data_IF_507983672653
#
_entry.id   IF_507983672653
#
_cell.length_a   1.000
_cell.length_b   1.000
_cell.length_c   1.000
_cell.angle_alpha   90.00
_cell.angle_beta   90.00
_cell.angle_gamma   90.00
#
_symmetry.space_group_name_H-M   'P 1'
#
loop_
_entity.id
_entity.type
_entity.pdbx_description
1 polymer ?
#
# COMPACT_ATOMS: atom_id res chain seq x y z
N UNK A 1 6.66 -9.47 19.02
CA UNK A 1 6.01 -10.23 19.27
C UNK A 1 5.24 -11.31 18.57
N UNK A 2 5.40 -12.91 18.89
CA UNK A 2 4.93 -13.83 18.02
C UNK A 2 3.38 -13.85 18.63
N UNK A 3 3.22 -13.64 17.00
CA UNK A 3 1.64 -14.51 17.23
C UNK A 3 1.00 -15.70 16.65
N UNK A 4 0.17 -16.16 17.04
CA UNK A 4 -0.68 -17.62 16.77
C UNK A 4 -1.45 -17.47 15.67
N UNK A 5 -1.65 -17.83 14.15
CA UNK A 5 -2.15 -18.04 13.44
C UNK A 5 -2.95 -19.23 13.00
N UNK A 6 -4.17 -18.77 12.95
CA UNK A 6 -5.28 -20.07 11.72
C UNK A 6 -4.00 -20.80 10.73
N UNK A 7 -4.32 -22.09 10.46
CA UNK A 7 -3.76 -22.35 8.99
C UNK A 7 -4.69 -21.71 7.71
N UNK A 8 -5.84 -21.42 7.86
CA UNK A 8 -6.56 -20.92 6.81
C UNK A 8 -6.13 -19.39 6.86
N UNK A 9 -5.44 -18.20 8.06
CA UNK A 9 -4.67 -17.45 8.00
C UNK A 9 -3.33 -17.30 6.97
N UNK A 10 -2.82 -18.49 7.06
CA UNK A 10 -1.51 -18.91 6.71
C UNK A 10 -1.61 -19.44 5.28
N UNK A 11 -1.93 -20.23 4.92
CA UNK A 11 -2.89 -20.61 3.05
C UNK A 11 -3.05 -19.78 2.49
N UNK A 12 -2.68 -19.32 1.45
CA UNK A 12 -3.18 -18.19 0.11
C UNK A 12 -2.66 -18.95 -0.80
N UNK A 13 -2.82 -20.01 -1.06
CA UNK A 13 -3.27 -20.41 -2.82
C UNK A 13 -4.40 -20.24 -3.64
N UNK A 14 -4.22 -18.97 -4.41
CA UNK A 14 -4.91 -18.40 -5.15
C UNK A 14 -5.13 -19.06 -6.47
N UNK A 15 -6.70 -19.62 -6.47
CA UNK A 15 -6.26 -20.32 -8.16
C UNK A 15 -6.88 -18.50 -9.09
N UNK A 16 -5.94 -17.56 -9.50
CA UNK A 16 -5.92 -16.59 -9.92
C UNK A 16 -6.15 -16.94 -11.28
N UNK A 17 -7.17 -16.88 -12.38
CA UNK A 17 -7.15 -16.66 -13.61
C UNK A 17 -7.08 -15.45 -14.31
N UNK A 18 -6.08 -15.51 -15.04
CA UNK A 18 -6.07 -14.15 -15.77
C UNK A 18 -6.47 -13.61 -16.96
N UNK A 19 -6.94 -15.40 -17.67
CA UNK A 19 -8.13 -14.94 -18.97
C UNK A 19 -9.50 -15.01 -18.57
N UNK A 20 -9.57 -15.13 -16.97
CA UNK A 20 -10.83 -15.10 -16.48
C UNK A 20 -11.31 -13.40 -16.18
N UNK A 21 -12.21 -13.16 -14.92
CA UNK A 21 -12.35 -11.87 -14.42
C UNK A 21 -11.87 -10.89 -13.77
N UNK A 22 -10.66 -12.20 -13.06
CA UNK A 22 -9.75 -11.79 -12.10
C UNK A 22 -9.06 -10.50 -12.03
N UNK A 23 -8.99 -9.69 -10.96
CA UNK A 23 -8.21 -8.44 -11.15
C UNK A 23 -7.23 -8.27 -9.62
N UNK A 24 -5.97 -8.04 -9.85
CA UNK A 24 -5.01 -7.69 -9.28
C UNK A 24 -4.92 -6.13 -8.94
N UNK A 25 -5.12 -5.40 -7.36
CA UNK A 25 -5.46 -4.13 -7.21
C UNK A 25 -4.08 -4.01 -6.57
N UNK A 26 -2.89 -3.14 -6.64
CA UNK A 26 -1.41 -2.79 -5.86
C UNK A 26 -2.69 -1.68 -4.89
N UNK A 27 -2.69 -1.89 -3.94
CA UNK A 27 -2.58 -0.47 -3.02
C UNK A 27 -1.07 0.40 -2.45
N UNK A 28 -1.21 1.11 -3.26
CA UNK A 28 0.56 1.57 -3.13
C UNK A 28 0.53 2.81 -1.88
N UNK A 29 1.26 2.25 -0.74
CA UNK A 29 1.26 3.13 0.46
C UNK A 29 2.57 4.04 -0.09
N UNK A 30 2.60 5.64 0.22
CA UNK A 30 4.13 5.89 0.14
C UNK A 30 5.13 5.35 0.99
N UNK A 31 6.24 5.21 0.07
CA UNK A 31 7.38 5.42 0.73
C UNK A 31 7.90 3.83 1.09
N UNK A 32 6.84 2.77 0.55
CA UNK A 32 6.94 1.23 0.91
C UNK A 32 7.74 0.29 -0.29
N UNK A 33 8.48 1.41 -1.08
CA UNK A 33 9.25 0.57 -2.22
C UNK A 33 8.09 0.13 -3.47
N UNK A 34 6.77 0.40 -3.24
CA UNK A 34 6.16 0.53 -4.06
C UNK A 34 5.81 0.89 -5.89
N UNK A 35 7.01 1.99 -6.14
CA UNK A 35 7.62 2.33 -7.44
C UNK A 35 8.19 1.14 -7.92
N UNK A 36 9.21 0.30 -7.25
CA UNK A 36 10.20 -0.53 -7.51
C UNK A 36 8.83 -1.99 -7.71
N UNK A 37 8.37 -1.90 -6.72
CA UNK A 37 7.24 -3.39 -6.96
C UNK A 37 6.26 -3.22 -8.04
N UNK A 38 5.56 -2.50 -8.07
CA UNK A 38 4.47 -1.48 -9.01
C UNK A 38 4.90 -1.68 -10.84
N UNK A 39 6.56 -1.34 -10.43
CA UNK A 39 7.37 -1.46 -12.11
C UNK A 39 7.29 -3.26 -12.45
N UNK A 40 7.81 -3.84 -11.60
CA UNK A 40 8.15 -5.41 -11.39
C UNK A 40 6.66 -6.21 -12.12
N UNK A 41 5.48 -5.68 -11.84
CA UNK A 41 3.83 -6.33 -11.77
C UNK A 41 3.73 -5.96 -13.38
N UNK A 42 4.42 -4.40 -14.19
CA UNK A 42 3.60 -4.58 -15.41
C UNK A 42 5.01 -4.73 -16.42
N UNK A 43 6.39 -4.61 -16.00
CA UNK A 43 7.47 -4.72 -16.74
C UNK A 43 8.34 -6.51 -17.03
N UNK A 44 7.94 -7.06 -15.33
CA UNK A 44 8.80 -8.69 -15.29
C UNK A 44 8.18 -9.84 -14.91
N UNK A 45 6.61 -9.43 -15.33
CA UNK A 45 5.89 -10.23 -15.06
C UNK A 45 5.85 -11.53 -16.56
N UNK A 46 6.05 -13.04 -16.43
CA UNK A 46 5.86 -13.90 -17.37
C UNK A 46 4.75 -14.18 -17.57
N UNK A 47 3.80 -13.52 -18.76
CA UNK A 47 2.68 -13.38 -19.33
C UNK A 47 2.52 -14.30 -20.95
N UNK A 48 1.61 -14.99 -21.24
CA UNK A 48 1.16 -15.07 -22.29
C UNK A 48 1.64 -13.84 -23.21
N UNK A 49 0.70 -12.95 -22.73
CA UNK A 49 0.55 -11.33 -23.19
C UNK A 49 1.08 -10.70 -22.21
N UNK A 50 2.27 -10.07 -22.21
CA UNK A 50 2.90 -9.21 -21.71
C UNK A 50 1.58 -7.71 -21.81
N UNK A 51 2.22 -6.91 -20.37
CA UNK A 51 1.80 -5.33 -20.33
C UNK A 51 2.68 -4.63 -21.57
N UNK A 52 1.55 -3.23 -22.57
CA UNK A 52 2.48 -3.00 -23.36
C UNK A 52 3.02 -1.50 -22.76
N UNK A 53 3.98 -1.27 -22.98
CA UNK A 53 4.89 -0.34 -21.37
C UNK A 53 5.44 0.59 -22.79
N UNK A 54 4.63 2.17 -23.20
CA UNK A 54 5.35 2.84 -24.16
C UNK A 54 6.11 3.92 -23.58
N UNK A 55 7.84 4.31 -24.50
CA UNK A 55 8.40 4.69 -23.75
C UNK A 55 7.87 6.47 -23.96
N UNK A 56 8.55 6.74 -22.67
CA UNK A 56 7.38 8.18 -22.48
C UNK A 56 6.10 8.29 -22.03
N UNK A 57 5.52 6.85 -22.26
CA UNK A 57 4.09 6.91 -20.81
C UNK A 57 4.58 6.17 -19.41
N UNK A 58 4.00 7.29 -18.71
CA UNK A 58 4.27 6.58 -17.14
C UNK A 58 2.82 5.18 -16.89
N UNK A 59 2.23 4.98 -17.67
CA UNK A 59 1.20 3.83 -17.91
C UNK A 59 1.91 2.41 -19.15
N UNK A 60 1.11 1.27 -18.93
CA UNK A 60 1.03 0.03 -19.40
C UNK A 60 -0.06 0.05 -19.71
N UNK A 61 -0.46 -1.07 -20.58
CA UNK A 61 -1.31 -1.80 -20.84
C UNK A 61 -1.38 -2.86 -20.93
N UNK A 62 -2.08 -3.14 -19.51
CA UNK A 62 -1.79 -4.74 -19.26
C UNK A 62 -3.35 -5.40 -19.43
N UNK A 63 -3.31 -5.35 -20.61
CA UNK A 63 -5.05 -6.36 -21.04
C UNK A 63 -4.44 -8.09 -20.78
N UNK A 64 -5.63 -8.63 -20.74
CA UNK A 64 -5.78 -9.96 -20.96
C UNK A 64 -5.35 -10.90 -22.09
N UNK A 65 -5.02 -11.64 -21.97
CA UNK A 65 -4.94 -12.65 -23.15
C UNK A 65 -6.20 -12.66 -24.21
N UNK A 66 -6.34 -12.57 -25.20
CA UNK A 66 -7.11 -12.72 -26.17
C UNK A 66 -8.73 -11.38 -26.20
N UNK A 67 -8.11 -10.37 -25.85
CA UNK A 67 -8.66 -9.20 -25.65
C UNK A 67 -7.71 -7.76 -25.39
N UNK A 68 -8.51 -6.62 -25.84
CA UNK A 68 -7.40 -5.61 -26.41
C UNK A 68 -8.16 -4.39 -25.21
N UNK A 69 -9.13 -4.86 -24.30
CA UNK A 69 -10.02 -3.82 -23.57
C UNK A 69 -9.94 -4.69 -22.32
N UNK A 70 -10.09 -5.92 -21.53
CA UNK A 70 -10.30 -6.29 -20.16
C UNK A 70 -8.98 -6.36 -19.83
N UNK A 71 -8.77 -5.24 -18.40
CA UNK A 71 -7.58 -5.47 -17.84
C UNK A 71 -7.60 -6.50 -16.38
N UNK A 72 -6.49 -6.79 -16.17
CA UNK A 72 -6.45 -7.76 -14.67
C UNK A 72 -5.59 -7.11 -14.30
N UNK A 73 -4.99 -5.55 -14.08
CA UNK A 73 -4.00 -5.48 -13.18
C UNK A 73 -4.53 -4.00 -12.97
N UNK A 74 -5.32 -3.53 -11.75
CA UNK A 74 -5.50 -2.52 -11.41
C UNK A 74 -4.47 -1.63 -10.30
N UNK A 75 -3.60 -0.39 -10.71
CA UNK A 75 -2.67 -0.57 -10.31
C UNK A 75 -2.11 1.37 -10.64
N UNK A 76 -1.27 2.00 -10.38
CA UNK A 76 -0.27 3.38 -10.80
C UNK A 76 -0.08 2.56 -11.93
N UNK A 77 0.71 2.05 -12.69
CA UNK A 77 1.54 2.02 -13.79
C UNK A 77 0.17 1.00 -14.68
N UNK A 78 -0.93 0.45 -14.64
CA UNK A 78 -1.73 0.32 -15.13
C UNK A 78 -2.90 1.21 -15.48
N UNK A 79 -3.81 1.34 -14.47
CA UNK A 79 -4.63 2.07 -15.00
C UNK A 79 -4.66 3.62 -14.04
N UNK A 80 -3.16 4.02 -13.67
CA UNK A 80 -3.36 4.82 -13.43
C UNK A 80 -3.97 5.27 -11.93
N UNK A 81 -3.67 6.42 -11.38
CA UNK A 81 -4.60 7.28 -10.06
C UNK A 81 -5.96 7.29 -10.12
N UNK A 82 -6.66 5.94 -10.83
CA UNK A 82 -8.12 6.47 -11.36
C UNK A 82 -9.22 6.28 -9.95
N UNK A 83 -8.73 5.97 -8.80
CA UNK A 83 -9.23 6.36 -7.72
C UNK A 83 -8.79 7.29 -6.70
N UNK A 84 -7.81 8.07 -7.23
CA UNK A 84 -7.23 9.10 -6.31
C UNK A 84 -5.68 8.54 -6.12
N UNK A 85 -4.75 10.22 -5.83
CA UNK A 85 -3.36 9.67 -5.98
C UNK A 85 -3.22 8.73 -4.83
N UNK A 86 -2.74 7.79 -4.56
CA UNK A 86 -2.62 7.29 -3.21
C UNK A 86 -3.57 6.56 -2.95
N UNK A 87 -4.87 6.42 -3.74
CA UNK A 87 -5.85 6.11 -2.68
C UNK A 87 -5.59 5.04 -1.65
N UNK A 88 -6.07 4.59 -0.64
CA UNK A 88 -5.77 3.71 0.20
C UNK A 88 -7.20 2.62 0.67
N UNK A 89 -6.86 1.95 1.51
CA UNK A 89 -8.28 0.65 1.43
C UNK A 89 -9.44 1.30 1.52
N UNK A 90 -9.78 2.58 2.26
CA UNK A 90 -11.28 2.97 2.11
C UNK A 90 -11.81 3.33 0.60
N UNK A 91 -10.82 4.52 0.16
CA UNK A 91 -11.21 4.40 -1.74
C UNK A 91 -10.96 3.33 -2.22
N UNK A 92 -10.15 1.88 -2.23
CA UNK A 92 -9.97 1.64 -3.11
C UNK A 92 -11.49 0.52 -3.08
N UNK A 93 -11.76 -0.16 -2.23
CA UNK A 93 -13.00 -1.10 -1.83
C UNK A 93 -14.57 -0.50 -2.20
N UNK A 94 -14.50 0.81 -2.52
CA UNK A 94 -15.47 1.25 -3.07
C UNK A 94 -16.03 1.95 -4.19
N UNK A 95 -14.43 2.24 -4.72
CA UNK A 95 -14.36 2.77 -5.93
C UNK A 95 -13.72 2.03 -7.49
N UNK A 96 -12.92 0.72 -6.75
CA UNK A 96 -12.43 -0.05 -8.06
C UNK A 96 -13.57 -1.25 -8.77
N UNK A 97 -14.73 -1.53 -8.06
CA UNK A 97 -15.61 -2.25 -8.59
C UNK A 97 -16.02 -0.74 -9.95
N UNK A 98 -16.51 0.25 -9.49
CA UNK A 98 -17.27 1.35 -10.59
C UNK A 98 -16.38 1.35 -11.42
N UNK A 99 -15.16 1.54 -11.35
CA UNK A 99 -13.95 2.33 -12.34
C UNK A 99 -13.84 1.35 -13.30
N UNK A 100 -13.96 -0.26 -12.85
CA UNK A 100 -13.05 -1.04 -13.71
C UNK A 100 -14.35 -1.57 -15.09
N UNK A 101 -15.53 -1.69 -14.57
CA UNK A 101 -16.54 -1.52 -15.41
C UNK A 101 -17.03 -0.20 -16.44
N UNK A 102 -16.27 1.14 -15.89
CA UNK A 102 -16.27 2.22 -16.46
C UNK A 102 -15.36 2.37 -17.52
N UNK A 103 -14.36 1.42 -17.52
CA UNK A 103 -13.01 1.17 -18.36
C UNK A 103 -13.15 0.19 -19.28
N UNK A 104 -13.68 -1.08 -19.09
CA UNK A 104 -14.25 -2.06 -19.84
C UNK A 104 -15.66 -1.72 -20.79
N UNK A 105 -15.90 -0.66 -20.50
CA UNK A 105 -17.04 0.17 -20.75
C UNK A 105 -18.56 -1.30 -21.14
N UNK A 106 -18.10 -1.60 -19.80
CA UNK A 106 -19.18 -3.42 -18.96
C UNK A 106 -19.22 -3.73 -18.27
N UNK A 107 -20.38 -4.25 -17.30
CA UNK A 107 -20.66 -4.43 -15.88
C UNK A 107 -20.30 -6.32 -15.84
N UNK A 108 -19.71 -6.38 -14.88
CA UNK A 108 -18.74 -7.61 -14.86
C UNK A 108 -18.81 -8.15 -13.40
N UNK A 109 -19.08 -9.28 -13.11
CA UNK A 109 -18.65 -10.33 -12.01
C UNK A 109 -17.54 -10.11 -12.14
N UNK A 110 -16.52 -10.17 -11.29
CA UNK A 110 -15.00 -9.65 -10.99
C UNK A 110 -14.78 -10.04 -9.60
N UNK A 111 -13.59 -11.14 -9.57
CA UNK A 111 -12.52 -11.14 -7.90
C UNK A 111 -11.68 -10.32 -8.07
N UNK A 112 -11.67 -9.42 -6.63
CA UNK A 112 -10.93 -8.60 -6.31
C UNK A 112 -9.43 -9.37 -5.39
N UNK A 113 -8.38 -8.93 -6.35
CA UNK A 113 -7.20 -9.81 -5.39
C UNK A 113 -6.35 -8.37 -4.90
N UNK A 114 -6.81 -7.95 -3.53
CA UNK A 114 -5.61 -6.49 -2.77
C UNK A 114 -4.51 -7.03 -2.78
N UNK A 115 -3.45 -5.91 -2.80
CA UNK A 115 -2.30 -6.46 -2.52
C UNK A 115 -1.57 -4.96 -2.08
N UNK A 116 -0.69 -5.65 -1.50
CA UNK A 116 0.60 -4.27 -0.81
C UNK A 116 1.84 -4.64 -0.69
N UNK A 117 2.86 -3.33 -0.21
CA UNK A 117 3.48 -3.60 -0.12
C UNK A 117 3.86 -2.71 1.51
N UNK A 118 4.58 -2.70 2.55
CA UNK A 118 4.64 -2.19 4.00
C UNK A 118 6.28 -2.35 4.08
N UNK A 119 6.77 -1.57 4.91
CA UNK A 119 8.11 -1.32 5.28
C UNK A 119 8.48 -0.61 6.49
N UNK A 120 9.16 -1.26 7.26
CA UNK A 120 9.57 -0.67 8.66
C UNK A 120 9.53 0.87 9.15
N UNK A 121 8.60 1.48 9.71
CA UNK A 121 7.87 2.32 10.12
C UNK A 121 9.23 3.37 10.37
N UNK A 122 9.72 3.11 11.09
CA UNK A 122 11.29 4.25 11.25
C UNK A 122 11.62 4.42 9.82
N UNK A 123 12.07 3.64 8.87
CA UNK A 123 13.23 3.75 7.48
C UNK A 123 11.96 4.44 6.94
N UNK A 124 10.37 4.29 6.85
CA UNK A 124 9.42 4.48 6.02
C UNK A 124 9.30 6.07 6.28
N UNK A 125 9.28 6.58 7.40
CA UNK A 125 8.84 7.63 7.97
C UNK A 125 9.82 8.28 7.90
N UNK A 126 11.12 8.30 7.56
CA UNK A 126 12.16 9.15 7.34
C UNK A 126 12.49 9.36 5.82
N UNK A 127 12.42 8.26 4.77
CA UNK A 127 11.88 7.92 3.43
C UNK A 127 11.13 8.91 2.96
N UNK A 128 10.02 9.45 3.67
CA UNK A 128 9.10 10.11 3.75
C UNK A 128 9.21 11.53 4.08
N UNK A 129 9.71 11.83 5.14
CA UNK A 129 10.38 13.25 5.45
C UNK A 129 11.19 13.87 4.22
N UNK A 130 12.48 12.52 4.21
CA UNK A 130 13.13 13.14 3.25
C UNK A 130 12.61 13.23 1.49
N UNK A 131 11.97 12.96 1.10
CA UNK A 131 10.71 13.04 0.02
C UNK A 131 10.24 14.41 0.05
N UNK A 132 9.27 14.48 1.28
CA UNK A 132 8.62 15.74 1.73
C UNK A 132 9.57 17.10 1.35
N UNK A 133 10.97 17.00 2.18
CA UNK A 133 11.62 17.85 2.07
C UNK A 133 12.41 18.13 0.65
N UNK A 134 12.35 17.44 -0.41
CA UNK A 134 12.19 17.83 -1.80
C UNK A 134 11.68 17.90 -2.60
N UNK A 135 10.41 18.43 -1.80
CA UNK A 135 9.21 18.51 -2.81
C UNK A 135 7.79 18.28 -2.69
N UNK A 136 8.17 16.81 -2.12
CA UNK A 136 6.96 15.54 -2.21
C UNK A 136 5.46 16.44 -1.26
N UNK A 137 4.21 16.61 -1.53
CA UNK A 137 2.99 16.44 -1.08
C UNK A 137 2.44 15.82 -1.36
N UNK A 138 1.45 15.14 -2.15
CA UNK A 138 0.54 14.19 -2.49
C UNK A 138 -0.71 15.31 -2.36
N UNK A 139 -0.46 16.42 -2.15
CA UNK A 139 -1.88 16.85 -2.08
C UNK A 139 -3.21 17.21 -2.85
N UNK A 140 -3.02 16.08 -3.75
CA UNK A 140 -4.21 15.98 -5.10
C UNK A 140 -4.30 14.39 -4.35
N UNK A 141 -4.55 13.88 -3.62
CA UNK A 141 -5.26 13.37 -2.82
C UNK A 141 -6.78 13.49 -2.23
N UNK A 142 -7.35 12.78 -2.64
CA UNK A 142 -8.66 12.43 -2.49
C UNK A 142 -8.52 12.18 -1.17
N UNK A 143 -8.72 11.53 -0.60
CA UNK A 143 -9.06 10.64 0.71
C UNK A 143 -10.32 10.32 1.73
N UNK A 144 -10.90 10.37 0.46
CA UNK A 144 -12.44 10.01 0.14
C UNK A 144 -12.91 8.70 0.99
N UNK A 145 -13.62 9.33 1.87
CA UNK A 145 -14.21 8.52 2.90
C UNK A 145 -15.84 8.91 3.30
N UNK A 146 -16.74 7.92 3.20
CA UNK A 146 -18.19 8.18 3.20
C UNK A 146 -18.78 9.13 2.14
N UNK A 147 -17.93 8.99 1.16
CA UNK A 147 -18.79 9.23 -0.05
C UNK A 147 -18.22 10.90 0.03
N UNK A 148 -17.52 11.28 0.46
CA UNK A 148 -16.73 12.69 0.82
C UNK A 148 -15.64 12.89 0.48
N UNK A 149 -14.62 13.94 -0.02
CA UNK A 149 -13.95 14.61 0.79
C UNK A 149 -13.41 14.82 2.22
N UNK A 150 -12.87 15.34 3.00
CA UNK A 150 -12.46 15.74 4.20
C UNK A 150 -12.27 16.98 4.19
N UNK A 151 -13.02 18.05 4.77
CA UNK A 151 -12.42 19.66 5.18
C UNK A 151 -11.41 19.83 5.70
N UNK A 152 -10.99 20.92 5.51
CA UNK A 152 -9.86 21.60 5.95
C UNK A 152 -9.93 21.20 7.45
N UNK A 153 -10.67 21.67 7.80
CA UNK A 153 -11.09 21.66 9.56
C UNK A 153 -11.15 20.23 10.19
N UNK A 154 -11.41 19.01 9.37
CA UNK A 154 -10.91 17.42 9.57
C UNK A 154 -9.47 17.10 9.64
N UNK A 155 -8.92 17.72 7.86
CA UNK A 155 -7.85 17.41 7.71
C UNK A 155 -7.02 18.75 7.68
N UNK A 156 -6.25 19.43 8.62
CA UNK A 156 -5.56 20.83 8.14
C UNK A 156 -4.11 20.75 7.73
N UNK A 157 -3.95 20.88 6.95
CA UNK A 157 -2.49 20.92 5.78
C UNK A 157 -1.17 21.62 7.24
N UNK A 158 -0.31 20.66 7.22
CA UNK A 158 1.02 21.22 7.73
C UNK A 158 1.67 21.96 7.08
N UNK A 159 1.39 22.38 5.95
CA UNK A 159 2.32 23.19 5.06
C UNK A 159 1.38 24.28 3.94
N UNK A 160 1.67 25.39 3.34
CA UNK A 160 0.74 25.90 2.36
C UNK A 160 0.81 25.11 1.08
N UNK A 161 1.77 25.64 0.11
CA UNK A 161 2.25 25.46 -0.95
C UNK A 161 2.85 23.57 -1.11
N UNK A 162 3.70 24.27 -0.55
CA UNK A 162 4.93 22.61 -0.56
C UNK A 162 5.49 22.66 1.16
N UNK A 163 6.35 21.41 1.68
CA UNK A 163 7.19 22.03 2.75
C UNK A 163 8.61 21.13 2.40
N UNK A 164 9.30 22.10 1.30
CA UNK A 164 10.46 21.94 0.95
C UNK A 164 11.38 22.61 2.00
N UNK A 165 12.37 21.90 1.97
CA UNK A 165 13.57 22.32 2.69
C UNK A 165 13.03 22.06 4.61
N UNK A 166 12.11 21.37 4.81
CA UNK A 166 11.26 20.95 6.09
C UNK A 166 12.58 20.18 6.79
N UNK A 167 12.59 20.65 7.93
CA UNK A 167 13.75 19.96 8.91
C UNK A 167 12.94 18.42 9.67
N UNK A 168 13.62 17.74 10.60
CA UNK A 168 13.07 16.74 10.80
C UNK A 168 11.76 17.05 11.95
N UNK A 169 12.37 18.35 13.12
CA UNK A 169 11.95 18.78 14.39
C UNK A 169 10.09 19.09 13.43
N UNK A 170 10.58 20.08 12.67
CA UNK A 170 9.23 20.37 12.14
C UNK A 170 8.27 19.64 11.44
N UNK A 171 9.14 18.52 10.99
CA UNK A 171 7.96 17.08 10.36
C UNK A 171 7.43 16.95 11.14
N UNK A 172 8.04 16.15 12.29
CA UNK A 172 7.76 15.48 13.63
C UNK A 172 6.72 16.52 14.53
N UNK A 173 7.26 17.96 14.07
CA UNK A 173 6.12 18.81 15.61
C UNK A 173 4.60 18.91 14.52
N UNK A 174 4.15 18.69 13.37
CA UNK A 174 3.09 18.92 12.81
C UNK A 174 2.28 18.10 13.52
N UNK A 175 1.08 17.96 14.02
CA UNK A 175 -0.11 17.14 14.21
C UNK A 175 -0.47 16.15 14.02
N UNK A 176 -0.77 17.20 12.44
CA UNK A 176 -1.82 16.77 11.42
C UNK A 176 -0.76 15.72 10.12
N UNK A 177 0.42 16.01 10.64
CA UNK A 177 1.16 15.18 9.61
C UNK A 177 1.01 13.74 9.14
N UNK A 178 0.09 13.58 8.20
CA UNK A 178 -0.20 12.57 7.34
C UNK A 178 0.80 11.18 7.36
N UNK A 179 2.28 11.35 7.34
CA UNK A 179 3.28 10.73 7.62
C UNK A 179 2.85 9.55 8.78
N UNK A 180 2.38 10.54 10.44
CA UNK A 180 2.13 9.43 11.33
C UNK A 180 0.93 8.22 10.86
N UNK A 181 1.50 7.22 11.35
CA UNK A 181 0.95 5.92 10.95
C UNK A 181 0.52 5.99 10.02
N UNK A 182 0.84 6.09 8.92
CA UNK A 182 0.28 5.79 7.54
C UNK A 182 -0.28 5.20 7.15
N UNK A 183 0.58 3.28 7.47
CA UNK A 183 0.30 2.19 6.96
C UNK A 183 -0.92 1.81 7.73
N UNK A 184 -1.07 2.14 8.80
CA UNK A 184 -2.15 1.86 9.84
C UNK A 184 -3.45 2.31 9.31
N UNK A 185 -3.52 3.70 9.09
CA UNK A 185 -4.55 4.89 8.64
C UNK A 185 -4.87 4.59 6.77
N UNK A 186 -4.16 4.16 6.27
CA UNK A 186 -4.03 3.34 4.29
C UNK A 186 -4.38 2.20 5.05
N UNK A 187 -4.30 0.93 5.32
CA UNK A 187 -4.67 -0.29 5.50
C UNK A 187 -6.53 -0.30 6.12
N UNK A 188 -6.39 0.48 7.40
CA UNK A 188 -7.97 0.76 7.94
C UNK A 188 -9.10 1.18 6.88
N UNK A 189 -10.20 0.02 7.63
CA UNK A 189 -11.45 0.96 7.01
C UNK A 189 -11.64 2.81 7.87
N UNK A 190 -11.59 3.59 7.87
CA UNK A 190 -11.67 4.79 8.31
C UNK A 190 -13.30 5.33 8.19
N UNK A 191 -14.33 4.80 7.48
CA UNK A 191 -15.31 4.55 8.09
C UNK A 191 -16.08 4.34 9.35
N UNK A 192 -15.33 2.88 9.83
CA UNK A 192 -15.41 2.07 11.57
C UNK A 192 -14.89 3.74 12.53
N UNK A 193 -14.76 4.42 12.26
CA UNK A 193 -13.95 5.72 13.00
C UNK A 193 -14.38 7.25 12.64
N UNK A 194 -15.46 7.27 12.06
CA UNK A 194 -15.61 8.48 11.06
C UNK A 194 -15.17 9.04 10.46
N UNK A 195 -14.32 8.34 9.42
CA UNK A 195 -13.71 8.74 8.45
C UNK A 195 -12.39 9.78 9.45
N UNK A 196 -12.29 11.25 8.77
CA UNK A 196 -11.45 11.97 9.22
C UNK A 196 -11.56 13.20 10.46
N UNK A 197 -12.91 12.93 10.75
CA UNK A 197 -13.85 13.70 11.97
C UNK A 197 -13.29 12.90 13.08
N UNK A 198 -12.18 13.40 14.30
CA UNK A 198 -11.73 13.17 15.17
C UNK A 198 -12.20 13.08 16.44
N UNK A 199 -13.38 13.55 16.39
CA UNK A 199 -14.41 14.36 17.85
C UNK A 199 -15.32 12.99 18.16
N UNK A 200 -15.06 12.17 16.58
CA UNK A 200 -16.51 11.00 16.98
C UNK A 200 -15.83 9.91 18.36
N UNK A 201 -15.10 9.69 18.45
CA UNK A 201 -14.55 8.75 19.56
C UNK A 201 -13.10 9.29 20.07
N UNK A 202 -12.88 8.60 21.18
CA UNK A 202 -11.77 8.93 21.77
C UNK A 202 -10.25 8.60 21.26
N UNK A 203 -9.73 9.38 21.41
CA UNK A 203 -8.14 8.92 20.26
C UNK A 203 -7.52 7.54 20.58
N UNK A 204 -7.57 7.12 21.97
CA UNK A 204 -7.64 5.43 22.59
C UNK A 204 -8.45 4.75 21.74
N UNK A 205 -9.52 4.70 21.31
CA UNK A 205 -10.47 3.67 21.07
C UNK A 205 -10.40 3.72 19.49
N UNK A 206 -10.17 4.95 18.69
CA UNK A 206 -9.79 5.47 17.32
C UNK A 206 -8.61 4.41 16.82
N UNK A 207 -7.91 4.76 17.93
CA UNK A 207 -6.41 3.82 17.37
C UNK A 207 -6.34 2.15 17.55
N UNK A 208 -7.42 1.99 18.72
CA UNK A 208 -7.64 0.52 18.69
C UNK A 208 -8.50 -0.12 17.29
N UNK A 209 -9.83 1.05 16.73
CA UNK A 209 -10.26 0.50 16.13
C UNK A 209 -9.54 0.34 14.87
N UNK A 210 -8.66 1.54 14.40
CA UNK A 210 -7.81 1.54 13.36
C UNK A 210 -6.78 0.27 13.04
N UNK A 211 -6.24 -0.24 14.21
CA UNK A 211 -5.50 -0.87 14.50
C UNK A 211 -5.55 -2.46 14.00
N UNK A 212 -6.67 -2.74 14.88
CA UNK A 212 -7.63 -4.03 14.61
C UNK A 212 -8.22 -4.15 13.14
N UNK A 213 -8.79 -3.05 12.52
CA UNK A 213 -9.05 -3.03 11.03
C UNK A 213 -8.08 -3.49 10.13
N UNK A 214 -6.78 -2.43 10.07
CA UNK A 214 -5.57 -2.51 9.33
C UNK A 214 -4.76 -3.65 9.59
N UNK A 215 -4.97 -4.33 10.80
CA UNK A 215 -4.40 -5.75 11.05
C UNK A 215 -5.40 -6.80 9.91
N UNK A 216 -6.58 -6.63 10.14
CA UNK A 216 -7.79 -7.51 9.55
C UNK A 216 -7.85 -7.45 8.46
N UNK A 217 -7.55 -6.19 7.50
CA UNK A 217 -7.55 -6.21 6.17
C UNK A 217 -6.65 -6.61 5.59
N UNK A 218 -4.68 -6.53 6.31
CA UNK A 218 -4.17 -6.72 5.77
C UNK A 218 -3.96 -8.23 5.37
N UNK A 219 -4.15 -9.27 7.05
CA UNK A 219 -4.46 -10.41 6.75
C UNK A 219 -5.61 -11.07 5.60
N UNK A 220 -6.51 -10.34 5.07
CA UNK A 220 -7.54 -10.90 4.08
C UNK A 220 -7.19 -10.69 2.70
N UNK A 221 -5.75 -9.59 2.53
CA UNK A 221 -5.16 -9.67 1.13
C UNK A 221 -4.89 -10.56 0.65
N UNK A 222 -4.89 -10.57 -0.24
CA UNK A 222 -4.16 -11.93 -0.98
C UNK A 222 -2.71 -12.10 -1.05
N UNK A 223 -2.16 -11.01 -1.41
CA UNK A 223 -0.72 -11.07 -1.26
C UNK A 223 -0.28 -9.50 -0.25
N UNK A 224 1.08 -9.76 0.53
CA UNK A 224 1.03 -8.60 0.96
C UNK A 224 3.08 -8.70 0.93
N UNK A 225 3.85 -7.90 0.08
CA UNK A 225 5.40 -8.11 0.41
C UNK A 225 5.91 -6.83 1.74
N UNK A 226 7.05 -7.10 1.85
CA UNK A 226 8.23 -6.74 2.91
C UNK A 226 9.09 -6.04 2.17
N UNK A 227 9.56 -4.87 2.21
CA UNK A 227 10.23 -4.14 1.70
C UNK A 227 11.77 -4.26 2.03
N UNK A 228 12.28 -4.89 3.24
CA UNK A 228 13.35 -5.83 3.92
C UNK A 228 13.56 -7.06 3.32
N UNK A 229 12.28 -7.58 2.45
CA UNK A 229 12.64 -9.10 2.32
C UNK A 229 11.87 -9.28 0.88
N UNK A 230 12.74 -8.58 -0.10
CA UNK A 230 12.34 -8.91 -1.78
C UNK A 230 12.42 -10.17 -2.69
N UNK A 231 13.56 -10.62 -2.02
CA UNK A 231 13.56 -11.72 -2.76
C UNK A 231 12.41 -12.86 -2.31
N UNK A 232 11.91 -12.98 -0.96
CA UNK A 232 10.82 -13.44 -0.29
C UNK A 232 9.74 -13.25 -0.46
N UNK A 233 9.50 -11.99 -1.07
CA UNK A 233 8.38 -11.62 -1.14
C UNK A 233 7.91 -11.94 -2.96
N UNK A 234 8.69 -11.89 -3.68
CA UNK A 234 8.64 -12.27 -4.95
C UNK A 234 8.90 -13.69 -4.60
N UNK A 235 9.31 -14.66 -4.33
CA UNK A 235 9.18 -16.40 -4.02
C UNK A 235 7.32 -16.62 -3.89
N UNK A 236 6.97 -15.34 -2.51
CA UNK A 236 5.22 -15.52 -1.77
C UNK A 236 4.21 -15.18 -3.24
N UNK A 237 4.43 -13.90 -3.89
CA UNK A 237 3.99 -13.84 -4.72
C UNK A 237 3.92 -14.37 -6.00
N UNK A 238 4.72 -15.21 -6.15
CA UNK A 238 4.69 -15.93 -7.48
C UNK A 238 3.82 -17.62 -7.13
N UNK A 239 4.16 -18.10 -6.07
CA UNK A 239 3.21 -18.87 -5.09
C UNK A 239 2.19 -18.69 -5.21
N UNK A 240 1.59 -17.48 -4.56
CA UNK A 240 0.02 -16.79 -4.37
C UNK A 240 -0.70 -16.99 -5.30
N UNK A 241 -0.09 -16.70 -6.51
CA UNK A 241 -0.93 -16.42 -7.79
C UNK A 241 -1.00 -17.47 -9.16
N UNK A 242 0.88 -18.58 -8.66
CA UNK A 242 1.00 -18.92 -9.84
C UNK A 242 1.30 -18.28 -10.88
N UNK A 243 1.43 -17.58 -10.87
CA UNK A 243 2.97 -16.70 -11.82
C UNK A 243 4.18 -16.47 -11.34
N UNK A 244 5.48 -16.40 -12.48
CA UNK A 244 6.41 -15.87 -12.18
C UNK A 244 7.08 -14.66 -12.94
N UNK A 245 8.09 -13.84 -12.01
CA UNK A 245 8.77 -13.23 -12.81
C UNK A 245 9.46 -13.70 -13.50
N UNK A 246 9.92 -12.72 -14.52
CA UNK A 246 11.53 -12.84 -15.70
C UNK A 246 12.50 -12.64 -14.67
N UNK A 247 13.00 -12.06 -14.02
CA UNK A 247 14.02 -11.60 -13.73
C UNK A 247 13.49 -11.89 -11.76
N UNK A 248 14.35 -12.18 -11.31
CA UNK A 248 14.97 -12.11 -9.99
C UNK A 248 14.89 -10.58 -9.30
N UNK A 249 14.20 -10.62 -8.16
CA UNK A 249 14.35 -9.02 -7.52
C UNK A 249 15.61 -8.58 -6.72
N UNK A 250 16.36 -8.00 -6.75
CA UNK A 250 17.32 -7.67 -5.92
C UNK A 250 17.01 -7.15 -4.59
N UNK A 251 17.94 -7.36 -3.47
CA UNK A 251 17.92 -7.05 -2.39
C UNK A 251 18.31 -5.60 -2.22
N UNK A 252 17.68 -4.43 -2.21
CA UNK A 252 18.16 -3.39 -1.91
C UNK A 252 17.81 -3.02 -0.30
N UNK A 253 19.38 -3.43 0.80
CA UNK A 253 18.83 -2.97 1.73
C UNK A 253 19.31 -1.48 1.96
N UNK A 254 17.83 -1.20 2.07
CA UNK A 254 17.56 0.06 2.99
C UNK A 254 18.29 1.66 1.86
N UNK A 255 16.87 2.69 1.25
CA UNK A 255 17.25 3.53 0.62
C UNK A 255 18.20 4.83 1.45
N UNK A 256 19.07 5.46 0.79
CA UNK A 256 19.88 6.34 1.57
C UNK A 256 18.82 7.56 2.73
N UNK A 257 17.75 7.71 1.54
CA UNK A 257 16.74 8.25 2.87
C UNK A 257 16.31 7.42 4.35
N UNK A 258 15.96 6.09 4.07
CA UNK A 258 16.12 5.32 4.96
C UNK A 258 16.64 4.96 6.22
N UNK A 259 18.03 5.07 5.99
CA UNK A 259 19.36 5.48 6.96
C UNK A 259 19.78 6.35 6.91
N UNK A 260 19.04 7.30 7.07
CA UNK A 260 19.43 8.91 7.37
C UNK A 260 19.68 8.78 9.06
N UNK A 261 21.20 9.03 9.21
CA UNK A 261 21.93 9.44 10.71
C UNK A 261 20.71 10.27 11.32
N UNK A 262 19.71 10.00 12.20
CA UNK A 262 19.05 10.78 13.43
C UNK A 262 19.53 10.26 14.67
N UNK A 263 19.70 11.27 15.85
CA UNK A 263 19.80 11.00 17.40
C UNK A 263 18.46 9.93 18.11
N UNK A 264 19.00 9.53 18.81
CA UNK A 264 18.27 8.97 19.47
C UNK A 264 16.83 9.32 20.10
N UNK A 265 16.92 10.36 20.22
CA UNK A 265 16.01 11.22 20.87
C UNK A 265 14.49 11.47 19.84
N UNK A 266 15.13 11.66 18.38
CA UNK A 266 13.96 11.98 17.24
C UNK A 266 14.28 10.53 17.16
N UNK A 267 14.65 9.71 17.17
CA UNK A 267 14.23 8.23 16.86
C UNK A 267 13.23 7.52 17.38
N UNK A 268 12.99 7.77 19.02
CA UNK A 268 12.03 7.49 19.95
C UNK A 268 11.08 8.35 19.60
N UNK A 269 11.25 9.81 19.10
CA UNK A 269 9.81 10.53 19.08
C UNK A 269 9.22 10.25 17.45
N UNK A 270 10.34 9.94 16.38
CA UNK A 270 9.34 9.06 15.47
C UNK A 270 8.83 7.61 15.59
N UNK A 271 9.47 7.03 16.30
CA UNK A 271 8.65 5.59 16.83
C UNK A 271 7.25 6.05 17.65
N UNK A 272 7.60 7.00 18.56
CA UNK A 272 6.17 7.55 18.96
C UNK A 272 4.99 7.72 18.43
N UNK A 273 5.51 8.68 17.28
CA UNK A 273 4.42 9.36 16.23
C UNK A 273 3.72 8.35 15.41
N UNK A 274 4.43 6.63 15.14
CA UNK A 274 4.13 5.98 14.49
C UNK A 274 4.18 4.27 14.98
N UNK A 275 3.39 4.40 16.76
CA UNK A 275 3.41 3.50 17.35
C UNK A 275 2.09 2.67 16.89
N UNK A 276 1.10 2.54 16.13
CA UNK A 276 0.51 2.38 15.62
C UNK A 276 1.02 1.03 14.26
N UNK A 277 2.21 2.08 13.35
CA UNK A 277 2.58 1.05 11.95
C UNK A 277 3.48 0.35 12.49
N UNK A 278 4.55 0.62 14.40
CA UNK A 278 5.27 -0.29 14.77
C UNK A 278 4.63 -1.73 15.30
N UNK A 279 3.24 -1.61 15.95
CA UNK A 279 2.33 -2.89 16.20
C UNK A 279 1.88 -3.50 14.73
N UNK A 280 1.54 -2.87 13.74
CA UNK A 280 0.45 -3.43 12.23
C UNK A 280 2.10 -4.08 12.51
N UNK A 281 3.53 -3.24 11.55
CA UNK A 281 4.38 -4.60 11.42
C UNK A 281 5.11 -5.20 11.63
N UNK A 282 5.16 -5.69 12.96
CA UNK A 282 5.25 -6.28 14.01
C UNK A 282 4.67 -7.89 13.59
N UNK A 283 3.76 -7.32 13.88
CA UNK A 283 2.17 -8.32 13.07
C UNK A 283 2.56 -8.74 11.90
N UNK A 284 2.88 -7.90 10.55
CA UNK A 284 2.84 -8.28 9.61
C UNK A 284 4.08 -9.24 9.06
N UNK A 285 5.25 -8.86 9.74
CA UNK A 285 6.30 -9.58 9.80
C UNK A 285 6.12 -10.97 10.23
N UNK A 286 5.60 -11.25 10.91
CA UNK A 286 5.32 -12.43 12.30
C UNK A 286 4.63 -12.97 10.30
N UNK A 287 3.40 -12.70 10.45
CA UNK A 287 2.30 -12.92 9.55
C UNK A 287 3.05 -13.62 8.38
N UNK A 288 3.81 -12.82 7.57
CA UNK A 288 4.85 -12.66 6.52
C UNK A 288 5.74 -14.02 6.68
N UNK A 289 6.68 -14.42 7.46
CA UNK A 289 7.55 -15.24 8.12
C UNK A 289 7.02 -16.50 8.21
N UNK A 290 5.53 -16.85 8.63
CA UNK A 290 4.95 -17.47 9.17
C UNK A 290 4.08 -18.26 7.53
N UNK A 291 3.87 -17.41 7.14
CA UNK A 291 3.11 -17.96 5.32
C UNK A 291 4.18 -18.33 4.35
N UNK A 292 5.28 -17.74 4.36
CA UNK A 292 6.64 -17.94 3.69
C UNK A 292 7.00 -19.45 3.94
N UNK A 293 7.16 -19.74 5.55
CA UNK A 293 7.56 -21.21 5.66
C UNK A 293 6.22 -22.24 5.81
N UNK A 294 5.16 -21.70 5.95
CA UNK A 294 4.01 -22.83 5.08
C UNK A 294 4.16 -22.97 3.41
N UNK A 295 4.71 -22.02 2.93
CA UNK A 295 4.18 -22.55 1.26
C UNK A 295 5.94 -22.95 0.78
N UNK A 296 6.95 -23.29 2.10
CA UNK A 296 8.03 -24.33 1.82
C UNK A 296 8.09 -25.74 1.76
N UNK A 297 7.25 -25.70 2.98
CA UNK A 297 6.31 -27.07 3.23
C UNK A 297 5.56 -28.12 2.11
#
# INVERSE_FOLDING_TARGET
>A
KKYTFRPSTLERDLDFNISGTDVIVFLHMQKTGGTSFGRQLVTNMDLERPCQCRRGQKRCQCYRPGTDRDIWLFSRFSTGWSCGLHADWTELKDCVPDMMDKKEKQPKKRRYFYITMLREPVARYLSEWRHVQRGATWKTSRHMCDGRMPSEKELPSCFDDNWVGVELDEFTGCPWNLANNRQTRMLADLSLVGCYNTSRVSQEQRNRILLGSAKTNLRRMAFFGLTEFQKKSQYMFERTFKLKFIEPFEQVNGTTAGRTPISEDKRRKVEELNALDIELYDYAKDLFLQRLERLKQ
#
